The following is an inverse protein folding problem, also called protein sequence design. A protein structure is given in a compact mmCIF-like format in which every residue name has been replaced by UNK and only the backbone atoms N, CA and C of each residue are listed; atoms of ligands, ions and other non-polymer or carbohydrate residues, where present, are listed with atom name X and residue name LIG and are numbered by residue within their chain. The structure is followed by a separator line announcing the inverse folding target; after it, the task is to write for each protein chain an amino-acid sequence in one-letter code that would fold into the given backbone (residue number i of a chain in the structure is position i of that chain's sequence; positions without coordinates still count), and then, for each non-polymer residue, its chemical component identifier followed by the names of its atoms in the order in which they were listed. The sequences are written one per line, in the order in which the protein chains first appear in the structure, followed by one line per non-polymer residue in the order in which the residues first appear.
data_IF_134876239771
#
_entry.id   IF_134876239771
#
_cell.length_a   1.000
_cell.length_b   1.000
_cell.length_c   1.000
_cell.angle_alpha   90.00
_cell.angle_beta   90.00
_cell.angle_gamma   90.00
#
_symmetry.space_group_name_H-M   'P 1'
#
loop_
_entity.id
_entity.type
_entity.pdbx_description
1 polymer ?
#
# COMPACT_ATOMS: atom_id res chain seq x y z
N UNK A 1 16.81 -2.50 -35.71
CA UNK A 1 17.84 -1.44 -34.36
C UNK A 1 16.90 -1.95 -33.01
N UNK A 2 17.95 -2.91 -32.24
CA UNK A 2 17.92 -2.95 -31.37
C UNK A 2 17.44 -1.89 -29.73
N UNK A 3 16.75 -2.21 -29.07
CA UNK A 3 16.71 -1.01 -28.02
C UNK A 3 15.80 -2.11 -26.83
N UNK A 4 16.78 -3.17 -26.46
CA UNK A 4 16.41 -3.72 -25.08
C UNK A 4 17.17 -2.41 -23.92
N UNK A 5 16.12 -2.30 -23.28
CA UNK A 5 16.22 -1.71 -21.74
C UNK A 5 16.28 -2.91 -21.18
N UNK A 6 17.51 -3.00 -20.47
CA UNK A 6 18.40 -4.28 -19.34
C UNK A 6 17.17 -3.69 -18.16
N UNK A 7 17.51 -4.93 -16.91
CA UNK A 7 16.92 -4.24 -15.83
C UNK A 7 17.82 -3.43 -15.22
N UNK A 8 17.56 -2.18 -14.88
CA UNK A 8 18.30 -2.16 -13.72
C UNK A 8 18.51 -3.15 -12.48
N UNK A 9 20.05 -3.25 -12.53
CA UNK A 9 20.35 -3.98 -11.89
C UNK A 9 20.53 -3.06 -10.02
N UNK A 10 19.45 -3.30 -9.64
CA UNK A 10 18.87 -2.49 -8.10
C UNK A 10 19.84 -3.13 -7.01
N UNK A 11 21.28 -2.91 -7.24
CA UNK A 11 22.13 -3.32 -5.61
C UNK A 11 21.62 -2.13 -4.83
N UNK A 12 20.84 -2.77 -3.85
CA UNK A 12 20.87 -2.13 -2.33
C UNK A 12 20.88 -0.71 -2.27
N UNK A 13 20.22 0.04 -2.79
CA UNK A 13 20.26 1.22 -3.08
C UNK A 13 18.97 2.47 -1.95
N UNK A 14 18.73 1.29 -1.57
CA UNK A 14 18.12 2.07 -0.06
C UNK A 14 18.87 3.04 0.66
N UNK A 15 18.28 4.71 0.88
CA UNK A 15 19.44 5.92 1.77
C UNK A 15 19.73 4.64 3.17
N UNK A 16 20.90 5.59 3.84
CA UNK A 16 21.33 5.30 4.74
C UNK A 16 20.54 5.57 6.00
N UNK A 17 20.41 4.54 6.62
CA UNK A 17 19.66 5.37 8.27
C UNK A 17 20.87 6.45 8.81
N UNK A 18 20.35 7.29 9.83
CA UNK A 18 21.26 8.11 10.46
C UNK A 18 20.67 8.31 11.97
N UNK A 19 21.53 8.57 13.02
CA UNK A 19 20.66 8.17 14.05
C UNK A 19 20.04 10.04 14.71
N UNK A 20 18.81 10.02 15.09
CA UNK A 20 18.34 11.29 15.73
C UNK A 20 17.37 10.82 16.88
N UNK A 21 17.21 12.33 17.54
CA UNK A 21 16.07 11.70 18.55
C UNK A 21 14.50 12.32 17.85
N UNK A 22 13.26 11.68 18.38
CA UNK A 22 12.24 11.85 17.88
C UNK A 22 11.35 12.00 19.19
N UNK A 23 10.63 13.77 19.23
CA UNK A 23 10.21 13.96 20.30
C UNK A 23 8.74 13.90 19.57
N UNK A 24 7.81 13.64 20.69
CA UNK A 24 6.58 13.22 20.40
C UNK A 24 6.08 13.46 22.32
N UNK A 25 4.62 14.20 22.03
CA UNK A 25 3.83 14.24 23.38
C UNK A 25 4.56 14.62 24.90
N UNK A 26 5.68 15.41 24.63
CA UNK A 26 6.77 15.82 25.77
C UNK A 26 7.54 14.62 25.98
N UNK A 27 7.68 13.12 25.38
CA UNK A 27 8.81 12.29 25.30
C UNK A 27 9.48 12.23 24.36
N UNK A 28 11.02 12.29 24.69
CA UNK A 28 12.27 11.54 23.65
C UNK A 28 12.52 10.25 23.39
N UNK A 29 12.19 9.64 22.06
CA UNK A 29 12.77 8.53 21.62
C UNK A 29 14.37 8.82 21.66
N UNK A 30 15.09 8.45 21.90
CA UNK A 30 16.50 8.77 21.73
C UNK A 30 17.15 7.73 20.57
N UNK A 31 18.10 7.70 19.99
CA UNK A 31 18.88 6.97 18.62
C UNK A 31 17.46 6.42 17.89
N UNK A 32 17.05 7.00 17.42
CA UNK A 32 15.81 6.20 16.55
C UNK A 32 16.92 6.56 15.10
N UNK A 33 16.55 5.54 14.13
CA UNK A 33 17.03 5.43 12.72
C UNK A 33 16.07 6.69 12.03
N UNK A 34 16.80 7.49 10.97
CA UNK A 34 15.69 8.25 10.16
C UNK A 34 16.67 7.60 9.13
N UNK A 35 15.73 7.64 7.88
CA UNK A 35 16.09 7.35 6.52
C UNK A 35 15.13 8.44 5.47
N UNK A 36 15.44 8.64 4.53
CA UNK A 36 14.87 8.70 3.28
C UNK A 36 14.54 7.93 2.45
N UNK A 37 13.06 7.70 1.88
CA UNK A 37 12.10 6.60 1.69
C UNK A 37 11.55 6.70 -0.04
N UNK A 38 11.55 5.69 -0.96
CA UNK A 38 10.75 5.70 -2.07
C UNK A 38 11.50 6.44 -3.19
N UNK A 39 11.25 5.71 -4.36
CA UNK A 39 12.17 5.80 -5.40
C UNK A 39 11.76 6.76 -6.04
N UNK A 40 10.11 7.17 -6.79
CA UNK A 40 9.93 8.36 -7.69
C UNK A 40 9.27 9.80 -6.36
N UNK A 41 8.93 9.50 -5.08
CA UNK A 41 8.46 10.30 -4.77
C UNK A 41 9.36 10.99 -3.82
N UNK A 42 10.43 10.22 -3.79
CA UNK A 42 12.05 11.04 -3.30
C UNK A 42 12.81 11.92 -4.18
N UNK A 43 12.85 11.09 -5.35
CA UNK A 43 14.11 11.55 -6.76
C UNK A 43 13.41 12.87 -7.48
N UNK A 44 11.80 12.70 -7.56
CA UNK A 44 10.93 14.19 -7.72
C UNK A 44 10.98 15.21 -6.75
N UNK A 45 10.43 15.20 -5.58
CA UNK A 45 10.82 15.94 -4.68
C UNK A 45 12.21 16.87 -4.65
N UNK A 46 13.15 15.85 -4.50
CA UNK A 46 14.30 16.09 -4.15
C UNK A 46 14.31 17.41 -5.39
N UNK A 47 14.22 17.17 -6.56
CA UNK A 47 14.58 17.36 -8.09
C UNK A 47 14.07 18.61 -8.38
N UNK A 48 12.71 18.58 -7.60
CA UNK A 48 11.97 19.86 -7.57
C UNK A 48 12.53 20.87 -6.84
N UNK A 49 13.47 20.54 -5.74
CA UNK A 49 14.23 21.51 -5.07
C UNK A 49 12.84 21.78 -3.45
N UNK A 50 12.03 20.82 -3.33
CA UNK A 50 11.00 20.81 -2.32
C UNK A 50 11.66 20.11 -1.65
N UNK A 51 11.39 20.74 -0.30
CA UNK A 51 12.10 19.59 0.87
C UNK A 51 11.12 19.02 1.73
N UNK A 52 9.97 18.95 1.43
CA UNK A 52 8.83 18.02 1.95
C UNK A 52 9.15 16.36 1.58
N UNK A 53 10.64 15.85 1.96
CA UNK A 53 11.10 14.75 2.33
C UNK A 53 10.46 13.35 2.35
N UNK A 54 9.71 12.38 1.76
CA UNK A 54 9.40 10.96 2.34
C UNK A 54 10.59 10.65 3.08
N UNK A 55 10.10 10.46 4.66
CA UNK A 55 10.96 9.53 5.60
C UNK A 55 10.57 8.50 6.25
N UNK A 56 11.12 7.14 6.84
CA UNK A 56 11.64 6.31 7.69
C UNK A 56 11.53 6.38 9.17
N UNK A 57 10.89 6.00 9.91
CA UNK A 57 11.53 6.06 11.18
C UNK A 57 11.87 4.43 11.31
N UNK A 58 12.77 4.14 11.96
CA UNK A 58 13.21 2.82 12.99
C UNK A 58 13.53 2.97 13.98
N UNK A 59 12.99 2.51 14.97
CA UNK A 59 12.97 2.96 16.82
C UNK A 59 14.23 2.25 17.40
N UNK A 60 14.42 0.90 16.64
CA UNK A 60 15.58 -0.20 17.12
C UNK A 60 16.85 -0.14 16.34
N UNK A 61 17.16 1.01 15.24
CA UNK A 61 17.87 0.46 14.35
C UNK A 61 19.16 0.26 14.70
N UNK A 62 19.69 1.04 16.21
CA UNK A 62 21.05 1.08 16.44
C UNK A 62 21.39 0.01 17.30
N UNK A 63 20.30 -1.03 17.70
CA UNK A 63 20.34 -1.65 19.25
C UNK A 63 21.46 -2.73 19.13
N UNK A 64 22.48 -3.23 17.69
CA UNK A 64 23.38 -3.99 18.11
C UNK A 64 24.70 -3.53 18.97
N UNK A 65 24.60 -1.98 18.28
CA UNK A 65 25.48 -1.01 18.88
C UNK A 65 24.96 -0.52 20.05
N UNK A 66 23.73 -0.43 20.35
CA UNK A 66 23.22 0.70 21.46
C UNK A 66 22.11 -0.14 22.03
N UNK A 67 23.04 -0.93 23.09
CA UNK A 67 21.74 -1.99 23.88
C UNK A 67 20.56 -1.54 24.79
N UNK A 68 20.93 -0.11 25.65
CA UNK A 68 19.34 0.52 25.91
C UNK A 68 19.00 0.54 24.88
N UNK A 69 18.45 0.97 23.56
CA UNK A 69 17.45 0.98 23.05
C UNK A 69 17.25 -0.44 22.14
N UNK A 70 17.43 -1.94 22.65
CA UNK A 70 16.91 -2.58 22.46
C UNK A 70 15.41 -2.54 22.85
N UNK A 71 14.64 -3.32 21.92
CA UNK A 71 13.31 -3.30 21.41
C UNK A 71 13.15 -1.82 21.59
N UNK A 72 13.51 -0.72 20.98
CA UNK A 72 12.60 0.34 21.45
C UNK A 72 11.42 0.49 20.58
N UNK A 73 10.77 1.32 21.21
CA UNK A 73 9.10 1.14 20.40
C UNK A 73 8.62 2.64 20.55
N UNK A 74 7.76 3.12 19.60
CA UNK A 74 6.92 4.48 19.47
C UNK A 74 5.75 3.66 19.30
N UNK A 75 5.06 3.92 20.54
CA UNK A 75 4.05 2.95 21.17
C UNK A 75 3.03 2.01 20.60
N UNK A 76 4.36 0.87 20.12
CA UNK A 76 4.52 -0.59 20.03
C UNK A 76 4.64 -1.03 18.30
N UNK A 77 4.79 0.17 17.82
CA UNK A 77 5.58 0.24 16.27
C UNK A 77 7.36 0.22 16.23
N UNK A 78 7.96 -0.52 15.47
CA UNK A 78 8.89 -1.44 15.36
C UNK A 78 9.42 0.18 14.10
N UNK A 79 8.75 0.20 13.14
CA UNK A 79 9.09 1.41 12.12
C UNK A 79 7.39 1.81 11.80
N UNK A 80 8.15 2.86 11.14
CA UNK A 80 6.97 3.76 10.64
C UNK A 80 7.65 4.32 9.02
N UNK A 81 6.43 4.26 7.89
CA UNK A 81 6.43 4.83 6.71
C UNK A 81 6.17 6.31 6.67
N UNK A 82 6.77 7.40 6.79
CA UNK A 82 6.04 8.41 6.47
C UNK A 82 5.90 9.41 5.03
N UNK A 83 4.98 9.14 4.60
CA UNK A 83 4.26 9.79 3.33
C UNK A 83 4.30 10.94 3.26
N UNK A 84 4.57 11.93 2.04
CA UNK A 84 4.71 13.38 2.29
C UNK A 84 3.30 13.98 1.45
N UNK A 85 2.52 13.28 1.00
CA UNK A 85 1.89 13.62 0.39
C UNK A 85 1.94 14.15 -0.98
N UNK A 86 3.29 13.17 -1.44
CA UNK A 86 3.25 13.67 -3.25
C UNK A 86 2.59 13.17 -4.22
N UNK A 87 1.81 13.81 -4.75
CA UNK A 87 1.19 13.19 -6.10
C UNK A 87 -0.37 13.65 -5.59
N UNK A 88 -0.22 14.08 -4.21
CA UNK A 88 -1.60 13.96 -3.10
C UNK A 88 -2.52 15.65 -3.03
N UNK A 89 -2.94 16.61 -3.57
CA UNK A 89 -3.38 17.57 -3.51
C UNK A 89 -4.62 17.69 -2.21
N UNK A 90 -5.13 16.80 -2.07
CA UNK A 90 -6.08 15.98 -1.05
C UNK A 90 -5.28 15.78 0.46
N UNK A 91 -4.03 15.46 -0.05
CA UNK A 91 -2.91 15.02 1.34
C UNK A 91 -3.99 13.64 2.37
N UNK A 92 -4.87 13.56 1.85
CA UNK A 92 -5.83 12.18 2.37
C UNK A 92 -5.87 10.85 1.73
N UNK A 93 -5.65 10.69 1.02
CA UNK A 93 -5.74 9.73 0.02
C UNK A 93 -5.07 7.98 0.88
N UNK A 94 -3.55 8.55 1.16
CA UNK A 94 -2.56 7.99 1.96
C UNK A 94 -3.58 7.61 3.34
N UNK A 95 -4.43 8.30 4.22
CA UNK A 95 -4.67 7.80 5.08
C UNK A 95 -6.36 7.13 4.95
N UNK A 96 -7.23 7.46 4.03
CA UNK A 96 -8.39 6.58 3.83
C UNK A 96 -8.33 5.55 3.36
N UNK A 97 -7.29 5.67 2.01
CA UNK A 97 -7.51 4.22 1.58
C UNK A 97 -6.96 2.93 2.45
N UNK A 98 -6.02 2.84 3.20
CA UNK A 98 -5.98 1.60 4.11
C UNK A 98 -7.26 1.31 5.17
N UNK A 99 -8.03 2.61 5.48
CA UNK A 99 -9.31 2.37 6.15
C UNK A 99 -10.34 1.86 5.30
N UNK A 100 -10.31 2.19 3.78
CA UNK A 100 -11.50 1.92 3.21
C UNK A 100 -11.37 -0.25 2.86
N UNK A 101 -9.80 -0.42 2.80
CA UNK A 101 -9.86 -2.07 2.91
C UNK A 101 -9.81 -2.40 3.89
N UNK A 102 -9.75 -2.08 5.39
CA UNK A 102 -9.88 -2.26 6.91
C UNK A 102 -11.18 -2.47 6.97
N UNK A 103 -12.14 -1.45 6.55
CA UNK A 103 -13.88 -1.40 6.75
C UNK A 103 -14.42 -2.57 5.69
N UNK A 104 -13.80 -3.26 4.48
CA UNK A 104 -14.16 -4.10 4.06
C UNK A 104 -13.35 -5.53 3.99
N UNK A 105 -12.71 -5.43 5.33
CA UNK A 105 -12.19 -6.99 5.93
C UNK A 105 -10.90 -7.14 5.43
N UNK A 106 -9.97 -6.23 4.54
CA UNK A 106 -8.74 -6.98 3.85
C UNK A 106 -7.59 -5.84 5.23
N UNK A 107 -6.81 -7.23 5.51
CA UNK A 107 -6.16 -6.46 6.22
C UNK A 107 -5.28 -5.52 5.55
N UNK A 108 -4.68 -4.27 6.05
CA UNK A 108 -3.78 -3.03 5.63
C UNK A 108 -3.60 -2.17 7.17
N UNK A 109 -2.59 -1.33 6.25
CA UNK A 109 -1.74 -0.85 7.42
C UNK A 109 -2.44 0.35 7.99
N UNK A 110 -2.65 0.62 9.46
CA UNK A 110 -2.91 1.34 10.01
C UNK A 110 -1.86 3.16 10.14
N UNK A 111 -2.91 4.40 9.73
CA UNK A 111 -2.70 5.48 9.31
C UNK A 111 -2.91 6.41 10.34
N UNK A 112 -2.04 7.50 10.39
CA UNK A 112 -2.33 9.15 11.06
C UNK A 112 -1.93 10.10 10.41
N UNK A 113 -1.98 11.23 10.44
CA UNK A 113 -1.72 12.47 10.53
C UNK A 113 -1.00 12.68 11.37
N UNK A 114 0.50 13.23 11.34
CA UNK A 114 1.31 14.52 11.70
C UNK A 114 2.01 15.41 10.92
N UNK A 115 2.06 15.94 11.74
CA UNK A 115 3.05 17.29 11.59
C UNK A 115 4.25 17.22 11.92
N UNK A 116 5.22 17.15 10.78
CA UNK A 116 6.62 16.42 10.99
C UNK A 116 7.33 18.49 11.02
N UNK A 117 8.16 18.26 12.47
CA UNK A 117 9.58 19.25 12.23
C UNK A 117 10.49 18.71 12.82
N UNK A 118 11.69 18.94 11.62
CA UNK A 118 12.86 18.45 11.58
C UNK A 118 13.97 19.82 12.33
N UNK A 119 15.04 19.35 13.06
CA UNK A 119 15.80 20.07 13.39
C UNK A 119 17.15 19.54 12.98
N UNK A 120 17.89 20.37 12.17
CA UNK A 120 19.27 20.39 11.39
C UNK A 120 20.68 21.05 12.00
N UNK A 121 20.39 21.67 12.94
CA UNK A 121 20.71 22.63 13.31
C UNK A 121 20.32 23.94 14.08
N UNK A 122 19.45 24.42 13.36
CA UNK A 122 19.16 26.13 13.26
C UNK A 122 17.47 26.14 14.06
N UNK A 123 17.17 25.01 14.34
CA UNK A 123 16.18 24.64 15.40
C UNK A 123 14.82 24.19 14.42
N UNK A 124 13.52 23.52 14.94
CA UNK A 124 12.81 22.57 13.95
C UNK A 124 12.11 23.89 13.26
N UNK A 125 12.32 23.49 11.90
CA UNK A 125 11.32 23.99 10.82
C UNK A 125 10.37 22.70 10.15
N UNK A 126 9.24 23.42 10.42
CA UNK A 126 8.00 22.73 9.66
C UNK A 126 8.38 22.24 8.12
N UNK A 127 8.28 20.69 8.33
CA UNK A 127 8.82 20.40 6.83
C UNK A 127 7.41 20.01 6.10
N UNK A 128 5.95 20.01 6.75
CA UNK A 128 4.89 19.70 6.21
C UNK A 128 4.03 18.82 7.29
N UNK A 129 2.81 18.32 6.67
CA UNK A 129 1.74 17.19 6.95
C UNK A 129 2.14 16.35 6.61
N UNK A 130 2.14 14.89 7.28
CA UNK A 130 2.38 13.83 6.54
C UNK A 130 1.53 12.68 6.74
N UNK A 131 1.36 11.71 6.07
CA UNK A 131 0.73 10.67 6.77
C UNK A 131 1.75 9.50 7.41
N UNK A 132 2.09 9.16 8.47
CA UNK A 132 2.58 8.04 8.92
C UNK A 132 1.49 6.83 8.73
N UNK A 133 2.57 6.00 8.63
CA UNK A 133 2.10 4.66 8.24
C UNK A 133 2.76 3.12 9.07
N UNK A 134 1.83 2.51 9.03
CA UNK A 134 2.18 1.37 10.21
C UNK A 134 3.19 0.47 9.10
N UNK A 135 4.31 0.22 9.21
CA UNK A 135 4.48 -0.86 8.00
C UNK A 135 4.21 -2.08 8.71
N UNK A 136 4.29 -2.77 7.69
CA UNK A 136 3.46 -4.54 7.44
C UNK A 136 5.14 -5.32 7.76
N UNK A 137 4.21 -5.68 9.04
CA UNK A 137 5.58 -5.97 9.85
C UNK A 137 5.10 -6.82 10.93
N UNK A 138 5.79 -7.38 12.16
CA UNK A 138 5.67 -7.82 13.63
C UNK A 138 4.11 -6.85 14.12
N UNK A 139 4.48 -6.03 14.29
CA UNK A 139 3.17 -5.54 14.93
C UNK A 139 1.52 -5.44 14.59
N UNK A 140 1.77 -5.11 12.77
CA UNK A 140 0.41 -5.44 12.10
C UNK A 140 -0.15 -6.68 12.45
N UNK A 141 0.96 -7.75 11.99
CA UNK A 141 0.40 -8.76 11.89
C UNK A 141 0.45 -9.43 13.06
N UNK A 142 0.61 -9.09 14.45
CA UNK A 142 -0.02 -9.59 15.40
C UNK A 142 -1.46 -9.00 15.65
N UNK A 143 -1.80 -7.33 15.37
CA UNK A 143 -2.58 -7.21 15.79
C UNK A 143 -4.05 -7.71 15.20
N UNK A 144 -3.55 -8.04 13.40
CA UNK A 144 -4.55 -8.27 12.82
C UNK A 144 -4.74 -9.59 12.16
N UNK A 145 -3.53 -10.88 12.62
CA UNK A 145 -4.02 -11.98 12.78
C UNK A 145 -3.28 -13.00 13.56
N UNK A 146 -4.59 -14.29 13.56
CA UNK A 146 -4.35 -14.99 14.92
C UNK A 146 -3.04 -15.65 15.56
N UNK A 147 -2.21 -15.24 14.73
CA UNK A 147 -1.06 -15.93 15.08
C UNK A 147 0.56 -15.10 13.35
N UNK A 148 0.90 -14.56 14.42
CA UNK A 148 2.38 -13.98 13.38
C UNK A 148 3.38 -15.02 13.06
N UNK A 149 3.50 -15.79 13.35
CA UNK A 149 4.87 -16.69 13.45
C UNK A 149 5.31 -16.86 11.31
N UNK A 150 4.06 -16.73 10.86
CA UNK A 150 4.47 -17.13 9.41
C UNK A 150 5.22 -16.32 8.86
N UNK A 151 5.26 -16.45 7.42
CA UNK A 151 6.56 -16.10 6.60
C UNK A 151 5.54 -14.78 5.87
N UNK A 152 6.64 -13.73 6.04
CA UNK A 152 6.14 -12.52 5.33
C UNK A 152 6.88 -11.99 4.28
N UNK A 153 6.44 -11.49 3.10
CA UNK A 153 6.92 -11.34 1.91
C UNK A 153 6.57 -9.91 1.47
N UNK A 154 7.81 -9.28 0.86
CA UNK A 154 7.20 -7.70 -0.25
C UNK A 154 7.58 -7.92 -1.51
N UNK A 155 7.12 -8.53 -2.48
CA UNK A 155 6.94 -8.54 -3.31
C UNK A 155 7.24 -7.96 -4.57
N UNK A 156 8.41 -7.83 -4.96
CA UNK A 156 9.11 -6.75 -6.19
C UNK A 156 9.78 -7.00 -7.50
N UNK A 157 9.18 -6.47 -8.51
CA UNK A 157 10.42 -7.16 -9.97
C UNK A 157 9.11 -8.31 -10.37
N UNK A 158 10.00 -8.72 -11.79
CA UNK A 158 9.12 -9.59 -12.72
C UNK A 158 8.45 -10.31 -11.95
N UNK A 159 8.96 -11.21 -10.97
CA UNK A 159 8.41 -12.36 -10.50
C UNK A 159 7.28 -12.03 -9.55
N UNK A 160 7.16 -10.82 -9.23
CA UNK A 160 5.66 -10.33 -8.12
C UNK A 160 4.02 -9.86 -9.15
N UNK A 161 4.60 -10.30 -10.55
CA UNK A 161 3.67 -10.61 -11.46
C UNK A 161 2.75 -11.61 -11.73
N UNK A 162 3.78 -12.96 -10.93
CA UNK A 162 3.51 -14.10 -10.87
C UNK A 162 3.29 -14.96 -12.59
N UNK A 163 3.43 -14.02 -13.43
CA UNK A 163 3.42 -14.74 -14.22
C UNK A 163 4.19 -15.79 -15.15
N UNK A 164 3.51 -17.10 -16.24
CA UNK A 164 4.12 -17.63 -16.54
C UNK A 164 5.96 -17.40 -17.06
N UNK A 165 6.46 -18.44 -16.06
CA UNK A 165 7.92 -18.16 -16.30
C UNK A 165 8.50 -16.85 -15.67
N UNK A 166 7.84 -16.27 -15.19
CA UNK A 166 8.58 -15.23 -13.88
C UNK A 166 8.67 -15.56 -12.57
N UNK A 167 8.77 -16.75 -11.89
CA UNK A 167 9.02 -16.96 -10.52
C UNK A 167 10.51 -17.14 -10.19
N UNK A 168 10.80 -16.43 -9.68
CA UNK A 168 12.34 -16.51 -8.85
C UNK A 168 11.72 -15.83 -7.49
N UNK A 169 12.57 -16.58 -6.44
CA UNK A 169 12.27 -16.28 -4.90
C UNK A 169 13.09 -14.91 -4.25
N UNK A 170 14.06 -14.18 -5.35
CA UNK A 170 14.69 -12.76 -5.52
C UNK A 170 13.55 -11.96 -5.21
N UNK A 171 12.60 -12.14 -6.00
CA UNK A 171 11.94 -10.86 -5.96
C UNK A 171 10.60 -11.19 -4.81
N UNK A 172 11.20 -12.40 -4.16
CA UNK A 172 9.80 -12.14 -2.95
C UNK A 172 11.00 -11.75 -1.63
N UNK A 173 11.51 -10.58 -1.05
CA UNK A 173 11.59 -10.58 -0.15
C UNK A 173 10.99 -10.85 1.05
N UNK A 174 12.01 -11.52 2.01
CA UNK A 174 11.35 -11.56 3.24
C UNK A 174 11.37 -10.53 4.30
N UNK A 175 10.21 -10.66 5.49
CA UNK A 175 10.05 -9.82 6.10
C UNK A 175 10.36 -10.27 7.24
N UNK A 176 9.88 -11.28 7.65
CA UNK A 176 9.84 -12.53 8.64
C UNK A 176 10.80 -13.80 8.61
N UNK A 177 11.21 -14.42 9.18
CA UNK A 177 11.56 -15.79 8.80
C UNK A 177 12.83 -15.91 8.18
N UNK A 178 13.46 -15.14 7.90
CA UNK A 178 14.85 -14.95 6.83
C UNK A 178 15.84 -16.16 6.37
N UNK A 179 15.55 -17.58 7.26
CA UNK A 179 16.39 -18.24 7.23
C UNK A 179 15.53 -19.52 6.55
N UNK A 180 14.36 -19.30 6.13
CA UNK A 180 13.28 -20.21 6.40
C UNK A 180 12.92 -20.69 4.04
N UNK A 181 12.80 -21.78 3.33
CA UNK A 181 12.56 -21.37 1.93
C UNK A 181 11.36 -20.48 2.01
N UNK A 182 11.00 -20.60 0.47
CA UNK A 182 10.06 -19.74 -0.13
C UNK A 182 9.03 -20.78 -1.11
N UNK A 183 9.26 -21.88 -0.11
CA UNK A 183 8.14 -23.23 -0.31
C UNK A 183 6.64 -23.34 -0.50
N UNK A 184 6.18 -21.97 -0.03
CA UNK A 184 4.48 -21.38 -0.03
C UNK A 184 4.07 -20.49 -1.23
N UNK A 185 5.21 -20.22 -1.44
CA UNK A 185 5.12 -18.59 -2.73
C UNK A 185 5.37 -19.62 -3.61
N UNK A 186 6.13 -20.51 -3.79
CA UNK A 186 6.39 -21.81 -4.89
C UNK A 186 5.28 -22.32 -4.99
N UNK A 187 4.59 -22.93 -3.99
CA UNK A 187 3.19 -23.79 -4.17
C UNK A 187 2.38 -23.22 -5.08
N UNK A 188 1.56 -21.68 -4.32
CA UNK A 188 1.01 -21.17 -5.15
C UNK A 188 1.62 -20.61 -6.79
N UNK A 189 2.64 -20.35 -7.23
CA UNK A 189 2.50 -20.14 -8.19
C UNK A 189 2.86 -21.17 -9.08
N UNK A 190 2.69 -22.98 -8.24
CA UNK A 190 2.72 -24.57 -9.27
C UNK A 190 1.24 -24.36 -9.28
N UNK A 191 0.52 -24.22 -8.33
CA UNK A 191 -1.10 -24.60 -8.78
C UNK A 191 -1.83 -23.16 -9.32
N UNK A 192 -1.40 -22.21 -9.13
CA UNK A 192 -2.22 -20.74 -10.28
C UNK A 192 -1.75 -21.78 -11.94
N UNK A 193 -0.54 -22.14 -11.96
CA UNK A 193 -0.11 -22.79 -13.40
C UNK A 193 -0.62 -23.79 -13.81
N UNK A 194 -1.52 -25.04 -13.05
CA UNK A 194 -1.17 -26.19 -13.09
C UNK A 194 -2.53 -26.10 -13.93
N UNK A 195 -2.57 -26.95 -14.79
CA UNK A 195 -3.87 -27.75 -16.22
C UNK A 195 -4.88 -28.03 -15.60
N UNK A 196 -5.01 -28.02 -14.43
CA UNK A 196 -6.26 -28.31 -14.01
C UNK A 196 -7.15 -27.19 -14.06
N UNK A 197 -6.86 -26.01 -13.83
CA UNK A 197 -7.45 -24.53 -14.15
C UNK A 197 -8.27 -24.83 -15.42
N UNK A 198 -7.71 -25.75 -16.43
CA UNK A 198 -9.10 -25.50 -17.34
C UNK A 198 -9.27 -27.41 -17.41
N UNK A 199 -8.76 -28.08 -16.87
CA UNK A 199 -9.03 -29.44 -17.11
C UNK A 199 -10.02 -29.99 -16.18
N UNK A 200 -10.13 -29.22 -14.93
CA UNK A 200 -10.77 -29.67 -13.97
C UNK A 200 -10.76 -28.55 -12.96
N UNK A 201 -11.62 -27.48 -13.05
CA UNK A 201 -11.77 -26.19 -12.54
C UNK A 201 -12.03 -26.56 -10.83
N UNK A 202 -12.69 -27.17 -10.61
CA UNK A 202 -13.54 -27.43 -9.38
C UNK A 202 -11.97 -27.99 -8.67
N UNK A 203 -11.44 -29.48 -8.85
CA UNK A 203 -10.02 -29.68 -8.02
C UNK A 203 -8.89 -28.53 -8.26
N UNK A 204 -8.64 -27.16 -9.27
CA UNK A 204 -7.91 -26.46 -9.17
C UNK A 204 -8.77 -25.89 -8.03
N UNK A 205 -9.67 -25.05 -7.79
CA UNK A 205 -10.05 -24.04 -6.81
C UNK A 205 -9.84 -24.41 -5.65
N UNK A 206 -10.02 -26.12 -5.35
CA UNK A 206 -9.59 -26.86 -3.98
C UNK A 206 -8.16 -26.50 -3.45
N UNK A 207 -7.10 -26.96 -4.37
CA UNK A 207 -5.94 -27.17 -4.58
C UNK A 207 -5.35 -25.54 -4.04
N UNK A 208 -6.05 -24.27 -4.80
CA UNK A 208 -5.68 -22.70 -4.86
C UNK A 208 -6.17 -22.59 -3.66
N UNK A 209 -7.03 -22.78 -2.92
CA UNK A 209 -7.66 -22.58 -1.81
C UNK A 209 -6.45 -23.26 -0.49
N UNK A 210 -6.15 -24.36 -1.00
CA UNK A 210 -5.02 -24.99 -0.09
C UNK A 210 -3.74 -23.50 0.78
N UNK A 211 -3.35 -22.69 -0.52
CA UNK A 211 -1.92 -22.47 -0.62
C UNK A 211 -2.20 -20.49 -0.43
N UNK A 212 -3.61 -20.15 -1.23
CA UNK A 212 -3.76 -18.82 -0.80
C UNK A 212 -5.07 -18.45 -0.80
N UNK A 213 -5.00 -17.32 -0.14
CA UNK A 213 -6.69 -17.33 0.44
C UNK A 213 -6.98 -16.03 -0.69
N UNK A 214 -7.94 -16.84 -1.64
CA UNK A 214 -8.83 -16.72 -3.16
C UNK A 214 -9.91 -15.47 -2.30
N UNK A 215 -10.34 -15.31 -1.33
CA UNK A 215 -11.29 -14.97 -0.95
C UNK A 215 -10.94 -13.23 -0.30
N UNK A 216 -9.89 -13.52 0.32
CA UNK A 216 -9.28 -11.99 0.67
C UNK A 216 -8.82 -11.31 -0.66
N UNK A 217 -8.22 -11.55 -1.44
CA UNK A 217 -7.82 -11.20 -2.26
C UNK A 217 -8.56 -10.66 -3.67
N UNK A 218 -10.05 -11.29 -4.09
CA UNK A 218 -10.89 -10.71 -4.16
C UNK A 218 -11.62 -10.28 -3.49
N UNK A 219 -11.52 -9.51 -2.42
CA UNK A 219 -12.04 -8.74 -1.93
C UNK A 219 -10.70 -7.29 -2.02
N UNK A 220 -9.54 -7.45 -2.15
CA UNK A 220 -8.75 -6.70 -2.28
C UNK A 220 -8.96 -6.22 -3.54
N UNK A 221 -8.99 -6.86 -4.28
CA UNK A 221 -9.50 -6.92 -5.98
C UNK A 221 -10.69 -5.67 -6.46
N UNK A 222 -11.83 -6.30 -5.74
CA UNK A 222 -13.29 -5.63 -5.33
C UNK A 222 -13.10 -4.26 -5.10
N UNK A 223 -12.28 -3.71 -3.99
CA UNK A 223 -11.87 -2.61 -2.99
C UNK A 223 -10.95 -1.56 -4.47
N UNK A 224 -9.86 -2.52 -5.00
CA UNK A 224 -8.92 -1.90 -5.76
C UNK A 224 -9.46 -1.04 -7.21
N UNK A 225 -10.41 -2.08 -7.80
CA UNK A 225 -10.68 -1.44 -9.03
C UNK A 225 -12.11 -0.45 -8.58
N UNK A 226 -12.74 -0.80 -7.51
CA UNK A 226 -13.73 0.46 -7.18
C UNK A 226 -13.08 1.69 -6.87
N UNK A 227 -12.10 1.46 -6.06
CA UNK A 227 -11.75 3.10 -5.71
C UNK A 227 -10.51 3.65 -7.01
N UNK A 228 -10.17 2.51 -7.54
CA UNK A 228 -9.19 3.39 -8.30
C UNK A 228 -7.65 3.32 -8.53
N UNK A 229 -7.25 2.40 -7.91
CA UNK A 229 -5.30 2.45 -7.50
C UNK A 229 -4.89 1.74 -8.68
N UNK A 230 -3.83 2.62 -9.73
CA UNK A 230 -3.28 2.00 -10.35
C UNK A 230 -1.77 1.46 -10.28
N UNK A 231 -1.04 2.01 -9.27
CA UNK A 231 0.46 1.50 -8.74
C UNK A 231 0.59 0.11 -7.88
N UNK A 232 -0.21 -0.55 -8.65
CA UNK A 232 -0.32 -1.89 -7.81
C UNK A 232 -0.45 -2.88 -9.03
N UNK A 233 -0.85 -4.69 -8.49
CA UNK A 233 -0.76 -5.74 -9.33
C UNK A 233 -1.91 -5.44 -10.10
N UNK A 234 -1.52 -5.89 -11.39
CA UNK A 234 -2.17 -5.56 -12.49
C UNK A 234 -1.91 -4.69 -13.57
N UNK A 235 -1.03 -3.59 -13.00
CA UNK A 235 -0.46 -2.60 -13.72
C UNK A 235 1.16 -2.82 -13.46
N UNK A 236 1.28 -2.68 -12.16
CA UNK A 236 2.65 -2.99 -11.41
C UNK A 236 2.87 -3.95 -10.87
N UNK A 237 4.45 -4.14 -10.63
CA UNK A 237 5.19 -5.45 -9.97
C UNK A 237 5.78 -5.63 -8.72
N UNK A 238 4.45 -4.59 -7.67
CA UNK A 238 4.84 -4.13 -6.19
C UNK A 238 3.63 -3.44 -5.61
N UNK A 239 4.00 -3.06 -4.44
CA UNK A 239 3.08 -2.29 -3.67
C UNK A 239 1.67 -3.36 -3.10
N UNK A 240 1.89 -4.05 -2.79
CA UNK A 240 1.46 -5.52 -1.62
C UNK A 240 2.48 -6.16 -1.00
N UNK A 241 2.43 -7.01 -0.17
CA UNK A 241 2.81 -7.99 0.81
C UNK A 241 1.76 -9.06 0.78
N UNK A 242 2.48 -10.37 1.22
CA UNK A 242 1.80 -11.84 1.09
C UNK A 242 2.61 -12.49 2.32
N UNK A 243 1.12 -12.80 3.10
CA UNK A 243 1.68 -13.33 4.51
C UNK A 243 1.18 -14.48 4.42
N UNK A 244 1.91 -15.85 4.67
CA UNK A 244 1.99 -16.90 5.14
C UNK A 244 0.69 -17.36 6.08
N UNK A 245 -0.38 -17.33 6.47
CA UNK A 245 -1.11 -17.23 7.76
C UNK A 245 -1.17 -18.91 8.47
N UNK A 246 -0.04 -18.81 9.41
CA UNK A 246 -0.40 -20.14 9.92
C UNK A 246 -1.65 -20.78 10.52
N UNK A 247 -2.46 -20.09 10.81
CA UNK A 247 -4.03 -20.52 10.87
C UNK A 247 -4.81 -21.25 9.99
N UNK A 248 -4.29 -21.02 8.93
CA UNK A 248 -5.16 -21.85 7.51
C UNK A 248 -4.06 -22.07 6.43
N UNK A 249 -2.75 -21.93 6.88
CA UNK A 249 -1.56 -21.93 5.46
C UNK A 249 -1.57 -21.28 4.07
N UNK A 250 -2.73 -20.48 4.17
CA UNK A 250 -3.08 -19.50 2.92
C UNK A 250 -1.80 -17.87 2.98
N UNK A 251 -1.22 -17.93 1.95
CA UNK A 251 -0.75 -16.60 1.37
C UNK A 251 -1.98 -15.64 1.61
N UNK A 252 -1.99 -15.07 2.88
CA UNK A 252 -3.16 -13.70 2.24
C UNK A 252 -2.25 -12.34 1.90
N UNK A 253 -3.30 -11.82 0.45
CA UNK A 253 -2.76 -10.49 0.25
C UNK A 253 -2.95 -9.43 1.04
N UNK A 254 -1.99 -8.05 1.15
CA UNK A 254 -2.19 -7.17 2.18
C UNK A 254 -1.84 -6.20 1.25
N UNK A 255 -2.63 -5.08 1.06
CA UNK A 255 -2.22 -3.61 0.02
C UNK A 255 -1.51 -2.85 0.85
N UNK A 256 -0.54 -2.68 0.01
CA UNK A 256 0.80 -1.50 -0.09
C UNK A 256 0.78 -0.04 -0.54
N UNK A 257 1.27 0.97 0.01
CA UNK A 257 1.60 2.15 -0.80
C UNK A 257 0.42 2.81 -1.72
N UNK A 258 -0.30 3.28 -1.32
CA UNK A 258 -2.21 3.54 -1.59
C UNK A 258 -2.24 4.94 -1.95
N UNK A 259 -0.78 5.39 -2.50
CA UNK A 259 -0.98 7.39 -2.68
C UNK A 259 -1.48 7.87 -4.03
N UNK A 260 -1.10 6.91 -4.68
CA UNK A 260 -1.94 6.98 -6.08
C UNK A 260 -3.31 5.68 -6.54
N UNK A 261 -4.03 5.81 -5.13
CA UNK A 261 -5.19 5.67 -5.22
C UNK A 261 -6.61 6.78 -5.67
N UNK A 262 -7.83 6.73 -5.50
CA UNK A 262 -8.98 7.50 -5.51
C UNK A 262 -8.69 8.65 -6.71
N UNK A 263 -8.02 7.85 -8.08
CA UNK A 263 -7.98 8.45 -9.20
C UNK A 263 -8.04 8.16 -10.10
N UNK A 264 -8.35 8.46 -11.77
CA UNK A 264 -8.88 8.00 -12.63
C UNK A 264 -6.75 7.24 -13.24
N UNK A 265 -5.78 7.48 -12.63
CA UNK A 265 -4.69 6.84 -12.93
C UNK A 265 -3.47 7.71 -13.94
N UNK A 266 -2.52 6.80 -13.57
CA UNK A 266 -1.42 7.46 -14.66
C UNK A 266 -1.13 6.58 -15.15
N UNK A 267 0.32 6.74 -16.86
CA UNK A 267 0.11 5.50 -17.24
C UNK A 267 -0.14 4.47 -17.70
N UNK A 268 -1.25 5.00 -18.22
CA UNK A 268 -2.44 4.53 -18.92
C UNK A 268 -4.01 4.23 -18.26
N UNK A 269 -4.01 4.62 -16.90
CA UNK A 269 -4.83 4.45 -16.05
C UNK A 269 -4.81 3.26 -14.85
N UNK A 270 -6.05 3.25 -14.40
CA UNK A 270 -6.47 2.26 -13.27
C UNK A 270 -7.35 0.95 -14.08
N UNK A 271 -7.26 -0.21 -13.59
CA UNK A 271 -7.65 -1.58 -14.34
C UNK A 271 -9.29 -0.72 -14.12
N UNK A 272 -10.20 -1.12 -15.57
CA UNK A 272 -11.62 -1.29 -15.86
C UNK A 272 -12.27 -2.09 -14.26
N UNK A 273 -13.35 -2.12 -14.31
CA UNK A 273 -13.88 -2.64 -13.24
C UNK A 273 -14.36 -4.05 -13.57
N UNK A 274 -14.50 -4.70 -14.89
CA UNK A 274 -14.03 -5.57 -15.55
C UNK A 274 -12.68 -6.53 -15.65
N UNK A 275 -11.86 -5.97 -15.60
CA UNK A 275 -10.51 -6.13 -15.90
C UNK A 275 -10.32 -6.83 -17.12
N UNK A 276 -11.07 -6.40 -18.14
CA UNK A 276 -11.00 -7.18 -19.09
C UNK A 276 -9.46 -7.26 -20.39
N UNK A 277 -9.17 -6.14 -19.59
CA UNK A 277 -7.76 -5.45 -20.60
C UNK A 277 -6.48 -6.58 -19.73
N UNK A 278 -6.76 -7.13 -18.68
CA UNK A 278 -5.83 -7.86 -17.65
C UNK A 278 -5.61 -8.93 -18.49
N UNK A 279 -4.36 -9.70 -18.88
CA UNK A 279 -4.37 -10.91 -19.61
C UNK A 279 -3.04 -11.85 -18.35
N UNK A 280 -3.05 -13.03 -19.04
CA UNK A 280 -2.17 -13.95 -18.05
C UNK A 280 -0.73 -13.89 -18.00
N UNK A 281 -0.35 -12.76 -18.39
CA UNK A 281 0.59 -11.54 -17.46
C UNK A 281 0.36 -11.25 -16.07
N UNK A 282 -1.08 -11.41 -15.66
CA UNK A 282 -1.67 -11.39 -14.33
C UNK A 282 -2.38 -12.27 -13.74
N UNK A 283 -1.86 -13.29 -13.81
CA UNK A 283 -2.50 -14.23 -13.64
C UNK A 283 -3.79 -14.70 -12.77
N UNK A 284 -3.23 -13.77 -11.12
CA UNK A 284 -3.90 -13.95 -10.15
C UNK A 284 -5.22 -12.86 -10.54
N UNK A 285 -5.07 -12.64 -11.59
CA UNK A 285 -6.86 -11.83 -11.44
C UNK A 285 -7.14 -12.37 -13.00
N UNK A 286 -6.41 -12.30 -14.30
CA UNK A 286 -7.07 -13.31 -14.84
C UNK A 286 -7.22 -14.47 -14.83
N UNK A 287 -6.89 -15.40 -14.13
CA UNK A 287 -7.44 -16.77 -13.75
C UNK A 287 -8.32 -17.31 -13.00
N UNK A 288 -8.31 -15.89 -11.98
CA UNK A 288 -9.61 -16.21 -10.97
C UNK A 288 -10.89 -15.46 -11.40
N UNK A 289 -11.05 -13.93 -12.61
CA UNK A 289 -11.87 -13.68 -12.82
C UNK A 289 -12.16 -14.70 -14.45
N UNK A 290 -11.68 -15.88 -14.98
CA UNK A 290 -12.28 -16.55 -15.99
C UNK A 290 -12.77 -17.73 -15.18
N UNK A 291 -12.72 -18.01 -14.20
CA UNK A 291 -13.73 -19.15 -13.31
C UNK A 291 -14.59 -18.67 -12.91
N UNK A 292 -15.71 -19.07 -13.27
CA UNK A 292 -17.18 -18.65 -13.05
C UNK A 292 -17.01 -18.31 -11.21
N UNK A 293 -16.88 -18.93 -10.60
CA UNK A 293 -17.48 -19.50 -9.16
C UNK A 293 -16.70 -17.36 -8.74
N UNK A 294 -15.10 -17.74 -8.88
CA UNK A 294 -14.38 -16.74 -8.05
C UNK A 294 -14.98 -15.05 -9.12
N UNK A 295 -15.10 -15.29 -9.99
CA UNK A 295 -16.05 -14.23 -11.45
C UNK A 295 -16.96 -13.64 -10.30
N UNK A 296 -17.81 -14.68 -10.43
CA UNK A 296 -19.34 -14.19 -9.13
C UNK A 296 -19.11 -14.14 -8.01
N UNK A 297 -18.02 -13.66 -7.16
CA UNK A 297 -17.81 -13.67 -6.02
C UNK A 297 -16.90 -12.26 -5.90
N UNK A 298 -16.39 -11.82 -7.14
CA UNK A 298 -16.04 -10.63 -7.48
C UNK A 298 -17.01 -9.45 -7.51
N UNK A 299 -18.23 -9.89 -8.48
CA UNK A 299 -19.33 -9.04 -8.68
C UNK A 299 -20.19 -8.79 -7.61
N UNK A 300 -19.91 -9.95 -6.56
CA UNK A 300 -20.98 -9.81 -5.42
C UNK A 300 -20.42 -8.88 -3.91
N UNK A 301 -18.77 -8.97 -3.97
CA UNK A 301 -17.99 -7.79 -3.58
C UNK A 301 -17.88 -6.65 -4.13
N UNK A 302 -18.04 -6.37 -5.44
CA UNK A 302 -18.15 -4.73 -5.99
C UNK A 302 -19.39 -4.45 -5.57
N UNK A 303 -20.18 -5.22 -5.34
CA UNK A 303 -21.66 -4.80 -4.98
C UNK A 303 -21.67 -4.39 -3.63
N UNK A 304 -21.12 -4.79 -2.31
CA UNK A 304 -20.72 -4.95 -0.83
C UNK A 304 -19.87 -3.84 -0.76
N UNK A 305 -18.95 -3.64 -1.65
CA UNK A 305 -17.95 -2.63 -1.20
C UNK A 305 -18.75 -0.96 -1.82
N UNK A 306 -19.63 -0.95 -2.41
CA UNK A 306 -20.56 0.19 -2.44
C UNK A 306 -21.36 0.43 -2.03
N UNK A 307 -21.70 -0.09 -1.30
CA UNK A 307 -22.94 -0.41 0.14
C UNK A 307 -22.47 -0.25 1.28
N UNK A 308 -21.04 -0.38 1.45
CA UNK A 308 -20.59 -0.77 2.69
C UNK A 308 -19.57 0.62 3.23
N UNK A 309 -17.97 -0.28 2.85
CA UNK A 309 -16.46 0.47 3.00
C UNK A 309 -16.29 1.88 1.83
N UNK A 310 -17.34 1.77 0.98
CA UNK A 310 -17.02 2.58 -0.04
C UNK A 310 -18.53 3.34 -0.28
N UNK A 311 -19.28 3.65 0.34
CA UNK A 311 -20.22 4.07 0.36
C UNK A 311 -21.15 5.36 0.51
N UNK A 312 -21.29 5.89 -0.75
CA UNK A 312 -21.32 7.68 -1.29
C UNK A 312 -21.47 8.68 0.43
N UNK A 313 -22.01 8.43 1.01
CA UNK A 313 -22.46 9.77 2.25
C UNK A 313 -21.00 8.92 3.23
N UNK A 314 -20.94 7.66 3.72
CA UNK A 314 -19.74 7.56 4.63
C UNK A 314 -18.55 8.00 4.00
N UNK A 315 -17.85 8.18 2.42
CA UNK A 315 -17.67 8.31 2.11
C UNK A 315 -17.30 10.05 1.91
N UNK A 316 -18.23 11.05 1.82
CA UNK A 316 -18.06 12.29 1.95
C UNK A 316 -17.93 12.30 3.08
N UNK A 317 -18.77 12.41 3.80
CA UNK A 317 -18.13 12.37 5.63
C UNK A 317 -16.73 12.18 6.04
N UNK A 318 -16.75 11.13 5.52
CA UNK A 318 -15.18 11.06 5.80
C UNK A 318 -13.77 11.87 5.44
N UNK A 319 -13.99 12.07 4.08
CA UNK A 319 -13.06 13.22 3.64
C UNK A 319 -13.60 14.74 4.08
N UNK A 320 -14.73 15.10 4.39
CA UNK A 320 -14.79 16.53 4.85
C UNK A 320 -14.95 16.84 6.35
N UNK A 321 -14.86 14.83 7.46
CA UNK A 321 -14.17 14.97 8.69
C UNK A 321 -12.33 15.48 8.13
N UNK A 322 -11.42 14.23 7.48
CA UNK A 322 -10.07 14.17 7.38
C UNK A 322 -9.79 15.77 6.85
N UNK A 323 -10.36 16.32 6.18
CA UNK A 323 -10.31 17.75 4.92
C UNK A 323 -10.03 19.16 5.94
N UNK A 324 -10.94 18.61 6.86
CA UNK A 324 -11.60 19.82 7.90
C UNK A 324 -10.29 19.62 9.12
N UNK A 325 -10.26 18.38 9.46
CA UNK A 325 -8.92 18.15 10.71
C UNK A 325 -7.49 18.68 10.21
N UNK A 326 -7.36 18.42 8.88
CA UNK A 326 -6.04 19.14 8.56
C UNK A 326 -5.60 20.08 8.01
N UNK A 327 -7.17 20.92 7.76
CA UNK A 327 -7.07 22.37 6.79
C UNK A 327 -5.59 23.79 7.40
N UNK A 328 -6.09 23.47 8.53
CA UNK A 328 -5.25 24.66 9.45
C UNK A 328 -3.50 23.97 9.02
N UNK A 329 -3.10 22.70 9.07
CA UNK A 329 -1.96 22.42 8.91
C UNK A 329 -1.19 22.17 7.77
N UNK A 330 -2.37 22.29 6.49
CA UNK A 330 -2.63 22.27 5.21
C UNK A 330 -2.36 23.38 4.33
N UNK A 331 -3.06 24.13 4.42
CA UNK A 331 -3.77 25.16 4.08
C UNK A 331 -3.66 26.87 4.99
N UNK A 332 -3.81 26.20 5.99
CA UNK A 332 -3.98 27.51 6.95
C UNK A 332 -2.93 28.35 7.78
N UNK A 333 -3.13 29.33 8.74
CA UNK A 333 -2.24 29.96 9.17
C UNK A 333 -1.14 29.60 9.48
N UNK A 334 -1.09 28.07 9.86
CA UNK A 334 -0.28 27.00 10.29
C UNK A 334 0.28 26.05 9.28
N UNK A 335 0.17 26.66 8.16
CA UNK A 335 -0.28 25.72 6.85
C UNK A 335 0.89 25.55 6.52
N UNK A 336 1.52 24.57 5.56
CA UNK A 336 2.90 23.98 4.57
C UNK A 336 3.49 25.32 3.91
N UNK A 337 4.30 25.67 4.10
CA UNK A 337 4.90 27.10 3.78
C UNK A 337 5.62 26.52 1.59
N UNK A 338 6.15 27.55 1.35
CA UNK A 338 6.88 27.37 0.17
C UNK A 338 8.40 26.57 0.20
N UNK A 339 8.04 25.52 -0.84
CA UNK A 339 9.58 24.76 -0.27
C UNK A 339 9.26 23.35 0.23
N UNK A 340 8.33 23.44 1.51
CA UNK A 340 7.78 22.29 1.56
C UNK A 340 6.18 21.64 1.78
N UNK A 341 5.62 21.95 0.70
CA UNK A 341 4.57 22.01 -0.25
C UNK A 341 4.28 21.48 -1.27
N UNK A 342 3.44 20.44 -1.98
CA UNK A 342 3.34 20.18 -3.12
C UNK A 342 1.74 20.90 -3.96
N UNK A 343 1.53 21.85 -2.61
CA UNK A 343 0.33 22.63 -3.38
C UNK A 343 0.54 23.87 -3.74
N UNK A 344 0.33 24.48 -5.09
CA UNK A 344 0.55 25.76 -5.74
C UNK A 344 -0.79 27.02 -4.82
N UNK A 345 -1.57 26.71 -4.40
CA UNK A 345 -2.77 27.03 -4.02
C UNK A 345 -3.58 26.53 -3.08
N UNK A 346 -4.24 27.28 -1.90
CA UNK A 346 -5.00 26.44 -1.34
C UNK A 346 -6.44 25.93 -1.79
N UNK A 347 -6.80 26.68 -3.42
CA UNK A 347 -7.86 25.81 -4.01
C UNK A 347 -7.27 25.00 -4.76
N UNK A 348 -6.27 24.23 -4.56
CA UNK A 348 -6.01 22.84 -5.03
C UNK A 348 -6.03 21.56 -4.04
N UNK A 349 -6.06 22.39 -2.64
CA UNK A 349 -6.56 21.01 -1.85
C UNK A 349 -8.25 21.18 -1.82
N UNK A 350 -9.10 22.55 -1.89
CA UNK A 350 -10.42 22.37 -2.06
C UNK A 350 -10.82 21.77 -3.46
N UNK A 351 -10.42 21.35 -4.46
CA UNK A 351 -10.74 20.68 -5.89
C UNK A 351 -10.47 19.46 -5.31
N UNK A 352 -9.05 19.82 -5.05
CA UNK A 352 -8.93 17.70 -4.44
C UNK A 352 -10.20 17.17 -3.72
N UNK A 353 -10.85 17.71 -2.64
CA UNK A 353 -11.47 16.63 -1.37
C UNK A 353 -13.30 16.97 -2.54
N UNK A 354 -13.27 18.21 -3.62
CA UNK A 354 -14.31 18.35 -4.33
C UNK A 354 -14.25 16.95 -5.13
N UNK A 355 -13.30 16.48 -5.77
CA UNK A 355 -12.98 15.49 -6.51
C UNK A 355 -13.03 14.28 -5.99
N UNK A 356 -12.78 14.10 -4.86
CA UNK A 356 -12.97 12.78 -4.43
C UNK A 356 -14.33 12.35 -3.90
N UNK A 357 -14.87 13.73 -3.69
CA UNK A 357 -16.50 13.17 -3.71
C UNK A 357 -16.78 13.04 -4.51
N UNK A 358 -17.02 13.99 -5.63
CA UNK A 358 -17.30 13.61 -6.87
C UNK A 358 -17.01 12.11 -7.58
N UNK A 359 -15.85 11.24 -7.32
CA UNK A 359 -15.22 9.99 -7.54
C UNK A 359 -16.10 8.89 -6.80
N UNK A 360 -16.28 9.08 -5.89
CA UNK A 360 -17.34 8.16 -5.05
C UNK A 360 -18.98 7.78 -5.34
N UNK A 361 -19.22 9.04 -6.23
CA UNK A 361 -20.49 9.12 -6.61
C UNK A 361 -20.24 8.52 -8.27
N UNK A 362 -19.31 8.64 -9.05
CA UNK A 362 -18.94 8.36 -10.20
C UNK A 362 -18.56 6.47 -10.32
N UNK A 363 -18.12 6.54 -9.12
CA UNK A 363 -17.45 4.85 -9.25
C UNK A 363 -18.69 3.80 -8.21
N UNK A 364 -19.45 4.40 -7.95
CA UNK A 364 -20.98 3.87 -7.59
C UNK A 364 -21.80 3.57 -8.91
N UNK A 365 -21.53 4.92 -9.59
CA UNK A 365 -22.77 4.23 -11.14
C UNK A 365 -21.90 3.16 -11.87
N UNK A 366 -20.68 3.22 -11.95
CA UNK A 366 -19.83 2.40 -12.19
C UNK A 366 -20.08 1.08 -12.31
N UNK A 367 -19.96 0.46 -10.88
CA UNK A 367 -20.11 -0.69 -10.29
C UNK A 367 -21.47 -0.69 -10.35
N UNK A 368 -22.60 -0.10 -10.44
CA UNK A 368 -24.31 -0.76 -10.13
C UNK A 368 -24.25 -0.90 -11.87
N UNK A 369 -23.60 -0.33 -12.58
CA UNK A 369 -24.21 -0.55 -14.41
C UNK A 369 -23.17 -1.93 -14.37
N UNK A 370 -22.29 -2.63 -14.38
CA UNK A 370 -21.16 -3.83 -14.35
C UNK A 370 -22.10 -4.66 -13.35
N UNK A 371 -22.61 -4.49 -12.53
CA UNK A 371 -23.35 -5.59 -11.78
C UNK A 371 -24.90 -6.21 -12.12
N UNK A 372 -25.40 -5.01 -12.56
CA UNK A 372 -26.85 -5.13 -12.83
C UNK A 372 -26.85 -5.81 -14.24
#
# INVERSE_FOLDING_TARGET
GSGAGGPADDSDDNPIYVPCSLFFNDIEWYQVGLRFKGNSSLKTTWGQGIWKLPLRLKMDKFEDEIPEINNQRFYGFKELSLSNGYDDESLIREKVVPEIFRDFGVAAPQTAFYRIYVDYGDGPIYFGLYTMIEIVDDTMIEDQFANDSGNLYKPEGTGASFAKSTFNSSYFEKKSNEETDWSDVEALYNVLHSSQRTSDPEAWRISLEQVFSTDQFLKWLAVNTTIQNWDTYGVMTHNYYLYNNPKNNQLTWIPWDNNEALQSGKQGGSLSISCSEVSSSWPLIRYLLDDSIYSAKYKTNLSKVITSAFESSKMTAKYQYYSNLIREYAVGENGEQRGYTFLESDGDFDSAISYLISHVSSRKSVVQNYTN
#
